data_IF_059066306966
#
_entry.id   IF_059066306966
#
_cell.length_a   1.000
_cell.length_b   1.000
_cell.length_c   1.000
_cell.angle_alpha   90.00
_cell.angle_beta   90.00
_cell.angle_gamma   90.00
#
_symmetry.space_group_name_H-M   'P 1'
#
loop_
_entity.id
_entity.type
_entity.pdbx_description
1 polymer ?
#
# COMPACT_ATOMS: atom_id res chain seq x y z
N UNK A 1 -11.52 7.63 -27.21
CA UNK A 1 -12.16 7.74 -25.78
C UNK A 1 -11.16 7.59 -24.47
N UNK A 2 -10.75 8.81 -23.95
CA UNK A 2 -10.03 8.59 -22.73
C UNK A 2 -10.11 7.30 -21.63
N UNK A 3 -9.54 6.80 -21.85
CA UNK A 3 -9.95 5.50 -20.32
C UNK A 3 -10.37 6.33 -19.18
N UNK A 4 -11.87 6.27 -18.78
CA UNK A 4 -11.69 6.87 -17.27
C UNK A 4 -10.98 6.04 -16.17
N UNK A 5 -9.95 7.02 -15.51
CA UNK A 5 -9.14 6.21 -14.92
C UNK A 5 -9.53 6.03 -13.39
N UNK A 6 -9.18 5.32 -12.68
CA UNK A 6 -9.60 4.66 -11.41
C UNK A 6 -8.63 5.36 -10.33
N UNK A 7 -9.22 6.48 -9.20
CA UNK A 7 -8.60 7.50 -8.60
C UNK A 7 -7.66 6.47 -7.44
N UNK A 8 -6.27 6.55 -7.27
CA UNK A 8 -5.88 5.78 -5.67
C UNK A 8 -4.71 6.44 -5.39
N UNK A 9 -5.27 6.69 -3.84
CA UNK A 9 -4.72 7.81 -3.28
C UNK A 9 -3.11 6.52 -2.11
N UNK A 10 -2.19 6.85 -2.13
CA UNK A 10 -1.04 6.22 -1.30
C UNK A 10 -0.93 7.05 -0.57
N UNK A 11 -1.18 6.65 0.78
CA UNK A 11 -0.43 7.03 2.00
C UNK A 11 0.46 6.39 2.71
N UNK A 12 1.43 7.24 2.53
CA UNK A 12 2.89 6.46 3.58
C UNK A 12 4.19 6.27 2.39
N UNK A 13 4.43 7.08 1.65
CA UNK A 13 5.92 7.41 0.81
C UNK A 13 7.18 6.64 1.41
N UNK A 14 7.41 5.92 1.91
CA UNK A 14 7.87 4.85 2.73
C UNK A 14 8.89 3.96 1.31
N UNK A 15 9.94 3.35 1.80
CA UNK A 15 10.70 2.38 1.10
C UNK A 15 9.37 1.06 0.01
N UNK A 16 8.39 0.39 1.17
CA UNK A 16 7.42 -0.11 0.75
C UNK A 16 6.17 0.70 -0.34
N UNK A 17 6.14 1.93 0.51
CA UNK A 17 5.19 2.67 -0.04
C UNK A 17 5.04 3.11 -1.59
N UNK A 18 6.63 3.28 -1.92
CA UNK A 18 6.66 4.13 -2.98
C UNK A 18 7.38 2.22 -4.04
N UNK A 19 7.42 1.31 -3.91
CA UNK A 19 7.52 0.41 -4.65
C UNK A 19 6.27 -0.17 -5.14
N UNK A 20 5.32 -0.18 -4.13
CA UNK A 20 3.78 0.03 -4.61
C UNK A 20 3.12 1.18 -5.27
N UNK A 21 4.06 1.86 -5.03
CA UNK A 21 3.40 3.14 -6.24
C UNK A 21 3.86 3.22 -7.71
N UNK A 22 5.19 2.29 -7.52
CA UNK A 22 6.04 2.15 -8.82
C UNK A 22 5.51 1.08 -9.48
N UNK A 23 4.51 -0.03 -9.13
CA UNK A 23 3.98 -1.02 -9.64
C UNK A 23 2.34 -0.56 -10.06
N UNK A 24 1.52 0.68 -9.07
CA UNK A 24 0.32 0.93 -9.59
C UNK A 24 0.50 1.85 -10.67
N UNK A 25 1.67 3.04 -10.68
CA UNK A 25 1.81 3.92 -11.39
C UNK A 25 1.71 3.53 -12.80
N UNK A 26 2.66 1.74 -13.37
CA UNK A 26 2.71 1.37 -14.57
C UNK A 26 1.43 1.11 -15.61
N UNK A 27 0.08 0.62 -14.48
CA UNK A 27 -1.17 0.87 -14.93
C UNK A 27 -1.91 1.75 -15.84
N UNK A 28 -1.91 2.13 -16.94
CA UNK A 28 -2.77 3.22 -17.50
C UNK A 28 -3.88 3.37 -17.59
N UNK A 29 -4.57 2.71 -16.61
CA UNK A 29 -6.07 3.05 -15.80
C UNK A 29 -5.82 3.67 -14.17
N UNK A 30 -4.78 3.44 -13.68
CA UNK A 30 -4.65 4.03 -12.50
C UNK A 30 -4.39 5.86 -12.65
N UNK A 31 -5.10 6.77 -11.66
CA UNK A 31 -4.13 7.61 -11.41
C UNK A 31 -4.01 7.89 -9.87
N UNK A 32 -3.03 8.20 -10.08
CA UNK A 32 -2.03 8.14 -8.98
C UNK A 32 -1.69 9.15 -8.01
N UNK A 33 -2.43 9.37 -7.03
CA UNK A 33 -1.92 10.30 -5.77
C UNK A 33 -1.06 10.00 -4.74
N UNK A 34 -0.17 10.27 -4.61
CA UNK A 34 0.70 9.86 -3.28
C UNK A 34 0.55 11.06 -2.18
N UNK A 35 1.31 10.91 -0.95
CA UNK A 35 1.35 11.81 0.02
C UNK A 35 2.13 11.37 0.79
N UNK A 36 3.39 12.89 0.10
CA UNK A 36 4.86 12.64 0.83
C UNK A 36 5.24 13.47 1.95
N UNK A 37 5.57 13.58 2.92
CA UNK A 37 5.82 14.38 3.81
C UNK A 37 7.42 14.53 3.64
N UNK A 38 8.12 14.07 4.73
CA UNK A 38 9.90 14.08 4.67
C UNK A 38 10.42 14.41 2.99
N UNK A 39 9.87 13.46 2.17
CA UNK A 39 10.21 13.29 0.99
C UNK A 39 9.34 14.05 -0.31
N UNK A 40 8.69 14.93 0.53
CA UNK A 40 8.11 15.83 -0.55
C UNK A 40 8.70 16.59 -1.95
N UNK A 41 9.52 17.47 -1.29
CA UNK A 41 10.42 18.06 -2.21
C UNK A 41 11.38 17.49 -2.90
N UNK A 42 11.84 16.48 -2.56
CA UNK A 42 12.28 15.63 -3.71
C UNK A 42 11.75 14.71 -4.14
N UNK A 43 10.65 14.28 -4.29
CA UNK A 43 10.16 13.33 -5.11
C UNK A 43 8.96 14.59 -6.09
N UNK A 44 8.12 15.42 -5.76
CA UNK A 44 7.78 16.45 -6.49
C UNK A 44 9.01 17.35 -7.40
N UNK A 45 10.19 17.54 -7.48
CA UNK A 45 11.64 17.90 -8.33
C UNK A 45 11.93 16.98 -9.05
N UNK A 46 12.19 15.54 -8.59
CA UNK A 46 12.85 14.36 -9.26
C UNK A 46 12.22 13.46 -9.63
N UNK A 47 10.52 12.93 -9.34
CA UNK A 47 10.50 11.80 -9.35
C UNK A 47 10.72 11.17 -8.42
N UNK A 48 10.30 9.84 -8.22
CA UNK A 48 10.17 8.78 -7.25
C UNK A 48 11.96 7.65 -8.36
N UNK A 49 12.68 7.37 -7.80
CA UNK A 49 13.68 6.50 -8.46
C UNK A 49 13.52 5.41 -7.44
N UNK A 50 13.96 3.90 -8.91
CA UNK A 50 13.68 3.01 -7.92
C UNK A 50 14.64 2.15 -8.66
N UNK A 51 15.70 1.72 -7.98
CA UNK A 51 16.49 0.99 -8.36
C UNK A 51 16.32 -0.75 -8.10
N UNK A 52 15.28 -1.73 -8.94
CA UNK A 52 15.03 -3.36 -8.73
C UNK A 52 15.54 -4.15 -9.38
N UNK A 53 16.03 -5.27 -8.21
CA UNK A 53 16.34 -6.49 -8.54
C UNK A 53 15.83 -7.25 -9.50
N UNK A 54 14.15 -7.06 -9.69
CA UNK A 54 13.04 -7.99 -10.40
C UNK A 54 12.71 -7.02 -11.55
N UNK A 55 12.80 -5.55 -11.31
CA UNK A 55 12.21 -4.51 -12.37
C UNK A 55 13.48 -4.01 -13.31
N UNK A 56 14.45 -3.90 -12.16
CA UNK A 56 15.69 -2.81 -13.65
C UNK A 56 14.94 -1.30 -12.47
N UNK A 57 16.30 -0.44 -13.56
CA UNK A 57 16.07 0.99 -13.10
C UNK A 57 15.15 1.52 -13.53
N UNK A 58 14.40 2.56 -13.00
CA UNK A 58 12.88 3.50 -13.34
C UNK A 58 12.71 4.34 -12.30
N UNK A 59 12.73 5.94 -12.76
CA UNK A 59 12.12 6.95 -12.51
C UNK A 59 10.69 7.24 -12.90
N UNK A 60 10.18 7.06 -11.87
CA UNK A 60 8.65 8.03 -12.53
C UNK A 60 7.74 9.37 -11.58
N UNK A 61 7.15 9.76 -12.23
CA UNK A 61 6.38 10.78 -11.11
C UNK A 61 4.71 10.48 -11.29
N UNK A 62 4.26 10.33 -9.92
CA UNK A 62 2.94 10.12 -9.79
C UNK A 62 1.77 11.30 -10.56
N UNK A 63 0.54 11.11 -10.77
CA UNK A 63 -0.25 12.27 -10.95
C UNK A 63 -0.49 13.58 -10.38
N UNK A 64 -0.19 12.99 -8.88
CA UNK A 64 -0.17 14.41 -8.02
C UNK A 64 0.75 13.66 -7.00
N UNK A 65 1.24 14.39 -6.78
CA UNK A 65 2.06 14.67 -5.26
C UNK A 65 1.55 15.63 -3.97
N UNK A 66 0.89 15.02 -2.65
CA UNK A 66 0.56 16.08 -1.61
C UNK A 66 1.54 15.83 -0.71
N UNK A 67 1.45 17.33 0.38
CA UNK A 67 2.02 16.90 1.79
C UNK A 67 1.43 16.96 2.61
N UNK A 68 0.13 16.47 2.37
CA UNK A 68 -0.75 16.37 3.54
C UNK A 68 -2.34 16.16 3.32
N UNK A 69 -3.08 15.32 4.09
CA UNK A 69 -4.23 14.15 3.96
C UNK A 69 -5.46 15.69 3.86
N UNK A 70 -4.89 17.06 4.09
CA UNK A 70 -5.38 18.02 4.31
C UNK A 70 -6.01 18.93 2.52
N UNK A 71 -4.80 18.38 2.10
CA UNK A 71 -4.72 19.00 0.02
C UNK A 71 -5.51 17.74 -0.35
N UNK A 72 -6.20 16.96 -0.13
CA UNK A 72 -7.59 15.88 -0.65
C UNK A 72 -8.45 17.10 -0.89
N UNK A 73 -9.21 16.70 -1.82
CA UNK A 73 -10.05 17.80 -3.07
C UNK A 73 -11.62 16.61 -3.11
N UNK A 74 -11.32 15.60 -3.23
CA UNK A 74 -12.12 14.49 -3.90
C UNK A 74 -12.04 13.12 -2.84
N UNK A 75 -12.63 12.23 -2.84
CA UNK A 75 -12.79 10.70 -2.25
C UNK A 75 -11.77 10.28 -3.39
N UNK A 76 -11.78 8.74 -2.93
CA UNK A 76 -10.64 8.20 -3.81
C UNK A 76 -11.41 6.74 -4.05
N UNK A 77 -11.37 6.29 -4.85
CA UNK A 77 -11.60 4.77 -5.20
C UNK A 77 -10.78 3.73 -4.28
N UNK A 78 -9.40 3.94 -4.46
CA UNK A 78 -8.83 3.37 -3.66
C UNK A 78 -7.71 4.04 -2.48
N UNK A 79 -7.61 3.66 -1.53
CA UNK A 79 -6.45 4.52 -0.42
C UNK A 79 -5.75 3.00 0.25
N UNK A 80 -4.84 3.34 -0.35
CA UNK A 80 -3.37 2.27 -0.34
C UNK A 80 -2.91 2.68 0.96
N UNK A 81 -2.77 2.08 2.07
CA UNK A 81 -2.31 2.59 3.58
C UNK A 81 -0.69 1.75 3.69
N UNK A 82 0.30 2.19 3.59
CA UNK A 82 1.57 2.08 3.54
C UNK A 82 2.63 2.90 4.18
N UNK A 83 2.05 3.48 5.63
CA UNK A 83 2.44 4.26 6.37
C UNK A 83 2.81 2.67 7.65
N UNK A 84 4.10 3.30 8.78
CA UNK A 84 3.74 2.47 10.28
C UNK A 84 2.48 2.58 10.23
N UNK A 85 2.25 1.09 11.17
CA UNK A 85 1.23 0.91 11.92
C UNK A 85 1.41 1.60 13.52
N UNK A 86 1.33 2.45 13.81
CA UNK A 86 1.32 3.02 15.15
C UNK A 86 0.32 3.72 16.00
N UNK A 87 -0.67 4.59 15.09
CA UNK A 87 -1.92 5.04 15.94
C UNK A 87 -2.79 4.98 14.54
N UNK A 88 -3.60 3.73 14.47
CA UNK A 88 -4.30 3.16 13.16
C UNK A 88 -6.19 4.43 13.43
N UNK A 89 -5.88 4.27 14.67
CA UNK A 89 -7.58 5.33 14.88
C UNK A 89 -7.10 7.04 14.51
N UNK A 90 -5.91 7.47 14.54
CA UNK A 90 -5.64 8.71 13.73
C UNK A 90 -5.64 9.27 12.88
N UNK A 91 -4.96 7.75 12.04
CA UNK A 91 -4.79 7.67 10.81
C UNK A 91 -6.66 7.35 9.85
N UNK A 92 -7.55 6.69 10.53
CA UNK A 92 -8.54 6.40 9.77
C UNK A 92 -9.48 7.75 9.95
N UNK A 93 -8.40 8.62 11.44
CA UNK A 93 -9.64 10.08 10.75
C UNK A 93 -8.67 10.94 10.35
N UNK A 94 -7.86 10.93 9.87
CA UNK A 94 -7.08 11.69 9.09
C UNK A 94 -7.63 11.50 7.42
N UNK A 95 -7.93 10.18 7.34
CA UNK A 95 -8.41 9.93 5.88
C UNK A 95 -9.55 10.20 5.18
N UNK A 96 -10.25 10.77 6.40
CA UNK A 96 -11.93 11.54 5.95
C UNK A 96 -12.16 11.71 4.85
N UNK A 97 -11.93 12.92 4.60
CA UNK A 97 -12.13 13.71 3.49
C UNK A 97 -11.64 13.31 2.22
N UNK A 98 -10.96 11.68 2.18
CA UNK A 98 -10.56 10.87 0.80
C UNK A 98 -11.63 10.07 1.06
N UNK A 99 -12.34 9.60 1.05
CA UNK A 99 -13.73 8.84 1.47
C UNK A 99 -14.68 8.95 1.52
N UNK A 100 -15.47 7.99 0.73
CA UNK A 100 -16.91 7.60 0.43
C UNK A 100 -17.43 6.30 0.49
N UNK A 101 -18.17 6.46 0.38
CA UNK A 101 -18.89 4.60 0.05
C UNK A 101 -18.18 3.74 -0.73
N UNK A 102 -18.11 4.05 -1.69
CA UNK A 102 -17.37 3.69 -2.93
C UNK A 102 -15.43 3.61 -2.71
N UNK A 103 -15.00 3.84 -1.80
CA UNK A 103 -14.09 4.01 -1.51
C UNK A 103 -13.65 2.19 -0.73
N UNK A 104 -12.20 2.15 -1.13
CA UNK A 104 -12.24 0.67 -0.38
C UNK A 104 -10.57 0.98 -0.07
N UNK A 105 -10.44 0.64 1.26
CA UNK A 105 -8.84 0.50 2.07
C UNK A 105 -7.97 -0.40 1.18
N UNK A 106 -6.69 -0.53 1.10
CA UNK A 106 -6.04 -1.40 1.25
C UNK A 106 -4.72 -1.31 2.04
N UNK A 107 -4.97 -2.11 3.00
CA UNK A 107 -3.87 -2.62 3.78
C UNK A 107 -2.80 -2.88 4.02
N UNK A 108 -1.45 -2.86 3.30
CA UNK A 108 -0.75 -3.51 3.32
C UNK A 108 0.37 -3.59 4.34
N UNK A 109 0.24 -2.53 5.98
CA UNK A 109 1.01 -2.61 6.66
C UNK A 109 1.24 -3.76 7.47
N UNK A 110 2.41 -4.09 7.92
CA UNK A 110 2.72 -5.00 9.03
C UNK A 110 1.70 -4.97 10.09
N UNK A 111 1.71 -6.27 10.91
CA UNK A 111 1.08 -6.70 11.61
C UNK A 111 -0.59 -7.05 11.58
N UNK A 112 -1.05 -7.69 12.61
CA UNK A 112 -2.68 -7.93 13.42
C UNK A 112 -3.47 -7.07 14.09
N UNK A 113 -4.53 -6.91 13.06
CA UNK A 113 -5.73 -5.98 13.81
C UNK A 113 -5.53 -4.31 12.84
N UNK A 114 -4.94 -3.89 11.84
CA UNK A 114 -4.59 -2.82 11.55
C UNK A 114 -6.20 -2.34 10.85
N UNK A 115 -7.03 -3.62 10.61
CA UNK A 115 -8.25 -3.56 9.45
C UNK A 115 -9.64 -3.02 10.42
N UNK A 116 -9.54 -2.91 11.87
CA UNK A 116 -10.69 -2.74 12.44
C UNK A 116 -10.68 -1.18 12.48
N UNK A 117 -9.92 -0.58 13.06
CA UNK A 117 -9.79 0.80 13.18
C UNK A 117 -10.47 1.56 11.48
N UNK A 118 -10.02 0.78 10.81
CA UNK A 118 -11.05 1.52 9.55
C UNK A 118 -12.15 0.80 9.35
N UNK A 119 -12.61 -0.42 9.38
CA UNK A 119 -13.59 -0.60 9.87
C UNK A 119 -14.81 -0.04 10.59
N UNK A 120 -14.17 0.13 11.58
CA UNK A 120 -15.32 1.38 12.94
C UNK A 120 -15.50 2.48 12.72
N UNK A 121 -14.46 3.14 11.72
CA UNK A 121 -14.24 4.62 11.13
C UNK A 121 -15.19 4.42 10.26
N UNK A 122 -15.58 3.54 9.43
CA UNK A 122 -16.04 3.60 7.78
C UNK A 122 -16.61 2.63 7.33
N UNK A 123 -18.14 2.10 8.38
CA UNK A 123 -18.53 0.62 8.30
C UNK A 123 -19.26 0.17 6.73
N UNK A 124 -19.31 0.68 5.82
CA UNK A 124 -19.54 0.88 4.65
C UNK A 124 -18.55 0.47 3.25
N UNK A 125 -17.51 0.73 3.75
CA UNK A 125 -16.13 0.63 2.82
C UNK A 125 -15.63 -0.80 2.85
N UNK A 126 -15.20 -1.52 1.64
CA UNK A 126 -14.53 -2.56 1.30
C UNK A 126 -13.04 -2.15 2.01
N UNK A 127 -12.61 -3.63 2.30
CA UNK A 127 -10.84 -3.86 2.83
C UNK A 127 -10.76 -4.63 2.36
N UNK A 128 -9.18 -4.66 1.37
CA UNK A 128 -8.57 -5.45 1.09
C UNK A 128 -7.35 -5.63 2.05
N UNK A 129 -7.35 -6.52 3.15
CA UNK A 129 -6.03 -6.59 3.37
C UNK A 129 -4.65 -7.58 2.93
N UNK A 130 -3.50 -7.23 3.32
CA UNK A 130 -2.62 -7.46 2.79
C UNK A 130 -1.46 -8.03 3.38
N UNK A 131 -0.20 -8.86 2.84
CA UNK A 131 0.98 -9.25 3.94
C UNK A 131 1.81 -9.07 2.29
N UNK A 132 2.77 -8.30 2.99
CA UNK A 132 4.13 -7.72 1.85
C UNK A 132 5.11 -8.32 2.58
N UNK A 133 5.66 -9.45 1.49
CA UNK A 133 7.24 -9.97 1.12
C UNK A 133 7.99 -9.14 0.84
N UNK A 134 7.67 -8.09 0.05
CA UNK A 134 8.89 -7.08 -0.71
C UNK A 134 10.00 -6.55 0.60
N UNK A 135 11.01 -6.83 -0.10
CA UNK A 135 12.47 -6.45 0.36
C UNK A 135 12.92 -4.71 -0.41
N UNK A 136 12.71 -4.05 0.32
CA UNK A 136 13.31 -2.55 -0.20
C UNK A 136 13.58 -1.81 0.72
N UNK A 137 14.51 -0.61 0.70
CA UNK A 137 15.10 0.64 1.40
C UNK A 137 15.26 1.81 0.80
N UNK A 138 14.47 2.83 1.49
CA UNK A 138 15.00 3.92 0.91
C UNK A 138 16.12 4.24 1.32
N UNK A 139 16.83 4.75 0.49
CA UNK A 139 18.46 5.55 0.76
C UNK A 139 18.72 6.74 0.80
N UNK A 140 17.89 7.73 0.09
CA UNK A 140 17.66 8.96 0.18
C UNK A 140 16.02 9.34 -0.28
N UNK A 141 15.84 10.80 0.38
CA UNK A 141 14.51 11.23 -0.62
C UNK A 141 14.41 10.94 -2.01
N UNK A 142 13.27 10.17 -1.98
CA UNK A 142 12.66 9.64 -3.44
C UNK A 142 13.58 8.11 -4.15
N UNK A 143 14.88 7.84 -3.33
CA UNK A 143 15.47 7.01 -3.94
C UNK A 143 15.30 5.82 -3.32
N UNK A 144 14.72 4.70 -3.68
CA UNK A 144 14.37 3.25 -3.80
C UNK A 144 15.35 2.22 -4.16
N UNK A 145 15.81 1.40 -3.38
CA UNK A 145 16.24 0.15 -3.34
C UNK A 145 15.23 -1.15 -3.47
N UNK A 146 15.20 -1.56 -4.14
CA UNK A 146 14.47 -2.92 -4.20
C UNK A 146 15.15 -3.95 -4.01
N UNK A 147 15.66 -5.24 -3.62
CA UNK A 147 15.88 -6.56 -3.43
C UNK A 147 15.48 -7.67 -4.24
N UNK A 148 15.74 -8.77 -4.18
CA UNK A 148 14.88 -10.10 -5.44
C UNK A 148 13.38 -10.16 -4.69
N UNK A 149 13.51 -10.11 -2.82
CA UNK A 149 12.21 -10.59 -2.44
C UNK A 149 10.87 -9.69 -3.20
N UNK A 150 9.91 -10.55 -3.47
CA UNK A 150 8.80 -10.05 -3.56
C UNK A 150 7.60 -10.44 -3.84
N UNK A 151 7.02 -10.09 -3.21
CA UNK A 151 5.71 -11.23 -3.30
C UNK A 151 4.21 -9.89 -2.57
N UNK A 152 3.17 -10.53 -2.51
CA UNK A 152 1.75 -9.54 -1.76
C UNK A 152 0.78 -10.60 -1.81
N UNK A 153 0.33 -11.09 -0.83
CA UNK A 153 -0.66 -12.11 -0.17
C UNK A 153 -2.03 -10.67 0.20
N UNK A 154 -2.86 -11.29 -1.06
CA UNK A 154 -3.95 -10.11 -0.58
C UNK A 154 -5.23 -10.84 -0.72
N UNK A 155 -6.02 -10.50 0.10
CA UNK A 155 -7.90 -10.84 0.51
C UNK A 155 -8.53 -9.89 0.55
N UNK A 156 -9.77 -10.31 1.16
CA UNK A 156 -10.91 -9.29 1.91
C UNK A 156 -10.66 -9.63 3.35
N UNK A 157 -11.46 -8.54 3.79
CA UNK A 157 -11.40 -8.24 5.58
C UNK A 157 -12.96 -8.40 4.92
N UNK A 158 -13.75 -9.41 5.47
CA UNK A 158 -14.65 -9.74 5.14
C UNK A 158 -15.53 -8.55 5.97
N UNK A 159 -17.07 -7.90 4.59
CA UNK A 159 -18.20 -6.68 5.24
C UNK A 159 -19.55 -7.16 5.31
N UNK A 160 -20.14 -7.85 6.13
CA UNK A 160 -21.58 -8.34 5.92
C UNK A 160 -22.25 -7.67 5.64
N UNK A 161 -21.97 -6.03 5.62
CA UNK A 161 -23.20 -5.09 5.34
C UNK A 161 -22.76 -4.31 4.05
N UNK A 162 -21.51 -5.08 3.01
CA UNK A 162 -21.50 -4.74 1.46
C UNK A 162 -21.71 -5.99 0.83
N UNK A 163 -21.99 -5.93 -0.41
CA UNK A 163 -22.70 -6.84 -1.34
C UNK A 163 -21.18 -7.51 -1.56
N UNK A 164 -21.34 -8.78 -1.41
CA UNK A 164 -19.84 -10.11 -1.53
C UNK A 164 -19.43 -9.68 -3.48
N UNK A 165 -20.58 -9.74 -4.23
CA UNK A 165 -20.21 -9.95 -5.22
C UNK A 165 -19.11 -7.92 -5.77
N UNK A 166 -19.81 -7.03 -5.26
CA UNK A 166 -18.92 -5.79 -5.42
C UNK A 166 -17.62 -6.17 -4.26
N UNK A 167 -17.83 -6.60 -3.15
CA UNK A 167 -16.22 -6.24 -2.63
C UNK A 167 -15.47 -7.50 -3.62
N UNK A 168 -16.07 -8.51 -4.04
CA UNK A 168 -14.81 -9.26 -5.03
C UNK A 168 -14.42 -8.55 -6.31
N UNK A 169 -15.51 -7.62 -7.03
CA UNK A 169 -15.32 -6.87 -8.07
C UNK A 169 -14.12 -5.78 -8.04
N UNK A 170 -14.22 -5.32 -6.65
CA UNK A 170 -13.32 -4.25 -5.83
C UNK A 170 -11.79 -5.02 -6.11
N UNK A 171 -11.78 -6.06 -5.45
CA UNK A 171 -10.30 -6.65 -5.15
C UNK A 171 -9.64 -7.56 -6.72
N UNK A 172 -10.59 -7.63 -7.49
CA UNK A 172 -10.23 -8.27 -8.97
C UNK A 172 -9.89 -6.85 -9.74
N UNK A 173 -10.31 -5.83 -9.70
CA UNK A 173 -10.06 -4.22 -10.23
C UNK A 173 -8.71 -4.37 -9.52
N UNK A 174 -8.42 -4.45 -8.12
CA UNK A 174 -7.00 -3.93 -7.40
C UNK A 174 -6.04 -4.99 -8.23
N UNK A 175 -6.52 -6.42 -8.04
CA UNK A 175 -5.45 -7.18 -8.25
C UNK A 175 -4.74 -6.79 -9.56
N UNK A 176 -5.94 -6.39 -10.56
CA UNK A 176 -5.74 -6.01 -12.04
C UNK A 176 -4.45 -5.42 -12.09
N UNK A 177 -4.44 -4.48 -11.48
CA UNK A 177 -3.78 -3.16 -11.29
C UNK A 177 -2.29 -3.65 -10.70
N UNK A 178 -2.47 -4.74 -10.08
CA UNK A 178 -0.99 -5.15 -9.29
C UNK A 178 -0.42 -5.93 -11.04
N UNK A 179 -0.79 -6.97 -11.61
CA UNK A 179 -1.03 -7.43 -12.57
C UNK A 179 -0.39 -6.92 -13.58
N UNK A 180 -0.85 -5.54 -14.34
CA UNK A 180 -0.29 -4.19 -15.27
C UNK A 180 1.16 -4.09 -14.70
N UNK A 181 1.25 -3.96 -13.12
CA UNK A 181 2.41 -3.49 -12.64
C UNK A 181 3.91 -4.21 -12.50
N UNK A 182 3.22 -5.66 -12.97
CA UNK A 182 3.98 -6.68 -12.96
C UNK A 182 4.53 -7.65 -11.77
N UNK A 183 3.89 -7.17 -10.69
CA UNK A 183 4.14 -7.79 -9.21
C UNK A 183 3.58 -9.16 -9.25
N UNK A 184 4.30 -9.61 -8.44
CA UNK A 184 4.02 -10.89 -8.32
C UNK A 184 2.96 -10.61 -6.83
N UNK A 185 1.40 -11.40 -6.94
CA UNK A 185 0.91 -11.34 -6.03
C UNK A 185 -0.02 -12.99 -5.98
N UNK A 186 -0.70 -13.30 -4.78
CA UNK A 186 -1.82 -14.11 -4.61
C UNK A 186 -2.96 -13.73 -3.94
N UNK A 187 -4.08 -14.21 -4.60
CA UNK A 187 -5.40 -13.78 -3.95
C UNK A 187 -5.42 -14.82 -3.15
N UNK A 188 -5.84 -14.91 -1.42
CA UNK A 188 -6.03 -15.72 -0.49
C UNK A 188 -7.47 -15.39 0.16
N UNK A 189 -8.30 -15.92 0.53
CA UNK A 189 -9.42 -16.26 1.32
C UNK A 189 -9.13 -15.98 2.77
N UNK A 190 -8.52 -17.22 3.30
CA UNK A 190 -8.48 -16.20 4.98
C UNK A 190 -6.97 -15.67 5.03
N UNK A 191 -7.43 -14.42 4.79
CA UNK A 191 -6.34 -13.50 5.12
C UNK A 191 -5.62 -13.31 6.43
N UNK A 192 -6.37 -13.69 7.71
CA UNK A 192 -5.97 -13.43 9.01
C UNK A 192 -4.38 -14.88 8.87
N UNK A 193 -4.37 -15.75 8.82
CA UNK A 193 -4.22 -16.94 8.91
C UNK A 193 -2.37 -16.61 8.29
N UNK A 194 -2.30 -15.88 6.76
CA UNK A 194 -1.02 -15.21 6.70
C UNK A 194 -0.35 -14.16 7.35
N UNK A 195 -1.21 -13.02 8.05
CA UNK A 195 -1.21 -12.20 8.37
C UNK A 195 0.14 -12.26 9.75
N UNK A 196 -0.91 -13.34 10.57
CA UNK A 196 -0.22 -14.31 11.72
C UNK A 196 0.81 -14.65 11.54
N UNK A 197 1.19 -15.48 10.70
CA UNK A 197 2.34 -15.95 10.53
C UNK A 197 3.52 -14.76 9.92
N UNK A 198 3.16 -14.16 9.29
CA UNK A 198 3.92 -12.89 9.08
C UNK A 198 4.48 -12.19 10.21
N UNK A 199 3.64 -11.88 11.18
CA UNK A 199 3.51 -11.23 12.75
C UNK A 199 4.60 -12.42 13.35
N UNK A 200 4.53 -13.56 13.55
CA UNK A 200 5.53 -14.48 14.09
C UNK A 200 6.87 -14.70 13.30
N UNK A 201 6.66 -14.56 12.15
CA UNK A 201 8.09 -14.31 11.43
C UNK A 201 8.92 -12.88 11.96
N UNK A 202 8.20 -11.85 11.83
CA UNK A 202 8.73 -10.72 12.11
C UNK A 202 9.18 -10.12 13.76
N UNK A 203 8.18 -11.28 14.65
CA UNK A 203 8.96 -10.97 16.13
C UNK A 203 9.99 -11.82 15.98
N UNK A 204 10.01 -12.97 15.83
CA UNK A 204 11.43 -13.54 15.97
C UNK A 204 12.41 -12.48 15.30
N UNK A 205 12.76 -12.62 13.64
CA UNK A 205 13.84 -11.82 13.56
C UNK A 205 14.18 -10.67 13.72
N UNK A 206 13.09 -9.44 13.97
CA UNK A 206 13.17 -8.13 14.03
C UNK A 206 13.52 -7.77 15.91
N UNK A 207 12.92 -8.53 16.60
CA UNK A 207 13.42 -8.76 17.63
C UNK A 207 14.75 -9.23 18.15
N UNK A 208 15.18 -9.93 17.41
CA UNK A 208 16.86 -10.86 17.95
C UNK A 208 17.86 -9.79 16.96
N UNK A 209 17.58 -9.54 15.77
CA UNK A 209 18.57 -8.34 14.82
C UNK A 209 18.73 -7.16 15.58
N UNK A 210 17.70 -6.70 16.08
CA UNK A 210 17.73 -5.90 16.91
C UNK A 210 18.61 -5.69 18.46
N UNK A 211 18.32 -6.82 18.90
CA UNK A 211 19.25 -7.00 20.37
C UNK A 211 20.46 -7.66 20.48
N UNK A 212 20.72 -8.26 18.96
CA UNK A 212 22.33 -8.80 18.71
C UNK A 212 22.91 -8.04 17.88
N UNK A 213 22.50 -7.17 17.44
CA UNK A 213 22.95 -5.94 16.22
C UNK A 213 23.10 -6.62 15.05
N UNK A 214 23.10 -8.18 15.02
CA UNK A 214 23.55 -8.76 13.72
C UNK A 214 22.36 -8.63 12.55
N UNK A 215 22.63 -8.90 11.28
CA UNK A 215 21.86 -9.24 10.42
C UNK A 215 21.71 -10.31 10.52
N UNK A 216 20.48 -11.20 9.12
CA UNK A 216 20.17 -12.40 9.05
C UNK A 216 20.83 -13.17 8.24
N UNK A 217 22.08 -12.40 7.20
CA UNK A 217 22.62 -13.15 6.68
C UNK A 217 24.08 -13.75 6.99
N UNK A 218 24.13 -14.95 6.74
CA UNK A 218 25.46 -15.37 6.38
C UNK A 218 26.43 -15.31 5.51
#
# INVERSE_FOLDING_TARGET
METQKTNVLLYGLGAIGSFYAFILQRSNRVRLTVVARSNYQAVVKNGIYIDSANHGQHRFHPDLVIKSLSEVTHAYNYIVCANKAIDQGEVAAQLAPAVDENTTFVIIQNGVGNEEPFRRAFPRCSILTCVTWVGATQTSPGVITHIKSEDLQIGLFPNPSVDAALENSRLEEFTSFLSDGGTKFQIIEDMQLPRWEKVVWNAAWNSITALTMVDTQT
#
